data_IF_843482831957
#
_entry.id   IF_843482831957
#
_cell.length_a   1.000
_cell.length_b   1.000
_cell.length_c   1.000
_cell.angle_alpha   90.00
_cell.angle_beta   90.00
_cell.angle_gamma   90.00
#
_symmetry.space_group_name_H-M   'P 1'
#
loop_
_entity.id
_entity.type
_entity.pdbx_description
1 polymer ?
#
# COMPACT_ATOMS: atom_id res chain seq x y z
N UNK A 1 -9.68 -16.95 75.84
CA UNK A 1 -9.29 -17.92 74.70
C UNK A 1 -9.32 -16.51 73.48
N UNK A 2 -8.20 -16.28 73.14
CA UNK A 2 -8.18 -15.12 72.42
C UNK A 2 -7.74 -15.25 70.75
N UNK A 3 -8.36 -15.33 70.25
CA UNK A 3 -8.75 -15.69 68.56
C UNK A 3 -7.82 -14.69 67.88
N UNK A 4 -6.28 -14.74 67.81
CA UNK A 4 -5.37 -14.11 66.95
C UNK A 4 -5.89 -13.74 65.31
N UNK A 5 -6.76 -13.18 65.14
CA UNK A 5 -7.20 -12.24 63.81
C UNK A 5 -5.62 -11.72 63.36
N UNK A 6 -4.87 -13.05 62.31
CA UNK A 6 -3.84 -12.24 61.42
C UNK A 6 -4.49 -11.22 60.50
N UNK A 7 -3.58 -10.09 60.21
CA UNK A 7 -3.83 -8.81 59.41
C UNK A 7 -4.11 -9.08 58.00
N UNK A 8 -5.18 -8.86 57.25
CA UNK A 8 -5.16 -8.71 56.04
C UNK A 8 -3.63 -8.69 55.55
N UNK A 9 -2.96 -9.44 54.82
CA UNK A 9 -1.74 -9.35 53.90
C UNK A 9 -2.13 -8.71 52.67
N UNK A 10 -2.27 -7.24 52.10
CA UNK A 10 -2.10 -6.60 51.61
C UNK A 10 -1.49 -7.38 50.65
N UNK A 11 -3.13 -8.06 49.44
CA UNK A 11 -2.18 -8.01 47.99
C UNK A 11 -1.31 -6.75 47.34
N UNK A 12 -0.41 -7.47 47.88
CA UNK A 12 0.64 -6.22 46.83
C UNK A 12 0.85 -6.79 45.61
N UNK A 13 0.20 -5.78 44.68
CA UNK A 13 -0.17 -6.58 43.85
C UNK A 13 0.90 -5.72 43.04
N UNK A 14 1.88 -6.65 42.51
CA UNK A 14 3.45 -6.17 42.16
C UNK A 14 2.63 -5.93 40.53
N UNK A 15 3.54 -4.41 40.93
CA UNK A 15 2.80 -3.69 39.56
C UNK A 15 4.34 -4.43 38.31
N UNK A 16 3.39 -4.76 37.66
CA UNK A 16 4.74 -5.26 36.40
C UNK A 16 4.39 -4.20 35.11
N UNK A 17 5.95 -3.63 34.64
CA UNK A 17 6.26 -2.72 34.06
C UNK A 17 6.97 -3.63 32.55
N UNK A 18 6.17 -3.56 31.36
CA UNK A 18 6.88 -3.82 29.88
C UNK A 18 7.67 -2.47 29.35
N UNK A 19 8.77 -3.30 29.20
CA UNK A 19 9.76 -2.29 28.44
C UNK A 19 10.71 -2.92 27.59
N UNK A 20 10.63 -1.96 26.58
CA UNK A 20 11.70 -2.19 25.17
C UNK A 20 12.67 -3.33 25.48
N UNK A 21 12.99 -4.48 25.02
CA UNK A 21 14.40 -5.42 24.91
C UNK A 21 15.33 -4.31 23.77
N UNK A 22 14.85 -3.76 22.75
CA UNK A 22 15.71 -2.91 21.79
C UNK A 22 16.14 -1.63 22.97
N UNK A 23 15.67 -0.87 24.03
CA UNK A 23 16.32 -0.53 25.01
C UNK A 23 16.96 -1.03 25.43
N UNK A 24 16.73 -2.22 26.27
CA UNK A 24 17.59 -2.69 26.93
C UNK A 24 18.96 -3.02 26.09
N UNK A 25 19.17 -3.51 25.10
CA UNK A 25 19.97 -3.98 24.57
C UNK A 25 20.77 -2.61 24.16
N UNK A 26 20.12 -1.47 24.11
CA UNK A 26 20.75 -0.37 23.76
C UNK A 26 21.75 -0.44 25.51
N UNK A 27 21.13 -0.17 26.33
CA UNK A 27 21.40 0.58 27.60
C UNK A 27 22.71 -0.99 27.59
N UNK A 28 22.74 -2.07 27.53
CA UNK A 28 23.65 -3.05 27.71
C UNK A 28 25.30 -2.49 26.71
N UNK A 29 24.79 -2.06 25.96
CA UNK A 29 26.18 -2.03 24.97
C UNK A 29 26.68 -0.39 24.68
N UNK A 30 26.03 0.42 24.84
CA UNK A 30 26.06 1.89 25.09
C UNK A 30 26.18 2.87 25.96
N UNK A 31 27.21 3.49 26.33
CA UNK A 31 27.45 4.18 27.53
C UNK A 31 26.54 5.20 28.06
N UNK A 32 25.83 5.86 27.01
CA UNK A 32 24.66 6.67 27.01
C UNK A 32 23.38 5.88 25.88
N UNK A 33 22.56 4.94 26.44
CA UNK A 33 21.41 4.73 26.01
C UNK A 33 20.57 5.43 25.28
N UNK A 34 20.20 6.83 26.18
CA UNK A 34 19.23 7.78 26.04
C UNK A 34 18.02 7.47 26.82
N UNK A 35 16.73 8.38 26.81
CA UNK A 35 15.74 7.86 27.41
C UNK A 35 14.98 6.52 27.20
N UNK A 36 14.38 6.28 28.15
CA UNK A 36 13.27 4.83 27.45
C UNK A 36 12.55 5.12 26.45
N UNK A 37 12.16 4.56 25.54
CA UNK A 37 11.36 4.06 24.33
C UNK A 37 10.84 3.13 24.49
N UNK A 38 9.62 2.87 24.56
CA UNK A 38 8.79 1.93 24.50
C UNK A 38 7.99 1.64 22.86
N UNK A 39 8.63 2.94 22.03
CA UNK A 39 7.98 2.81 20.53
C UNK A 39 7.95 1.55 19.93
N UNK A 40 8.68 0.66 19.95
CA UNK A 40 9.07 -0.33 19.11
C UNK A 40 8.22 -1.57 19.11
N UNK A 41 7.37 -1.37 20.55
CA UNK A 41 5.89 -2.18 20.72
C UNK A 41 4.87 -1.51 21.16
N UNK A 42 5.19 -0.18 21.07
CA UNK A 42 3.44 0.55 21.64
C UNK A 42 3.50 1.85 20.80
N UNK A 43 2.59 1.82 20.26
CA UNK A 43 1.79 3.02 19.12
C UNK A 43 2.05 4.59 20.29
N UNK A 44 2.03 5.85 19.47
CA UNK A 44 1.83 6.66 20.24
C UNK A 44 0.38 6.83 21.27
N UNK A 45 -0.42 6.29 21.34
CA UNK A 45 -0.96 6.54 22.18
C UNK A 45 -1.05 5.53 23.32
N UNK A 46 0.55 5.09 23.23
CA UNK A 46 0.65 3.84 24.68
C UNK A 46 -0.01 2.59 24.81
N UNK A 47 -0.33 1.89 23.67
CA UNK A 47 -1.34 0.81 23.46
C UNK A 47 -0.45 -0.25 22.24
N UNK A 48 -0.52 -1.14 22.33
CA UNK A 48 0.10 -2.01 21.11
C UNK A 48 -0.01 -1.60 20.01
N UNK A 49 1.23 -1.76 19.48
CA UNK A 49 1.60 -1.46 17.90
C UNK A 49 0.82 -2.46 17.03
N UNK A 50 0.36 -2.59 16.24
CA UNK A 50 -0.54 -3.63 15.45
C UNK A 50 0.35 -4.57 14.46
N UNK A 51 1.17 -3.58 14.19
CA UNK A 51 2.49 -4.56 13.27
C UNK A 51 3.21 -5.87 13.63
N UNK A 52 3.02 -5.45 15.54
CA UNK A 52 4.05 -6.50 16.32
C UNK A 52 3.76 -7.08 17.37
N UNK A 53 1.97 -6.87 17.15
CA UNK A 53 0.88 -7.73 17.81
C UNK A 53 1.08 -9.13 18.10
N UNK A 54 1.70 -9.88 17.01
CA UNK A 54 1.41 -11.49 16.57
C UNK A 54 2.94 -11.90 17.86
N UNK A 55 3.71 -11.43 17.03
CA UNK A 55 5.03 -11.57 17.70
C UNK A 55 5.74 -10.56 19.13
N UNK A 56 4.17 -10.01 19.76
CA UNK A 56 4.65 -8.68 20.62
C UNK A 56 5.57 -9.51 22.21
N UNK A 57 5.35 -10.26 22.48
CA UNK A 57 6.47 -11.28 23.89
C UNK A 57 8.58 -10.84 23.14
N UNK A 58 8.42 -10.84 21.84
CA UNK A 58 9.83 -10.25 21.27
C UNK A 58 10.41 -8.98 21.48
N UNK A 59 9.53 -8.00 22.02
CA UNK A 59 9.94 -7.00 22.01
C UNK A 59 9.73 -6.15 23.05
N UNK A 60 9.33 -6.92 24.32
CA UNK A 60 9.39 -6.41 25.67
C UNK A 60 9.74 -7.31 26.46
N UNK A 61 10.31 -6.53 27.26
CA UNK A 61 10.85 -7.64 28.69
C UNK A 61 9.88 -7.20 30.11
N UNK A 62 9.43 -8.12 30.70
CA UNK A 62 9.11 -7.45 32.22
C UNK A 62 9.96 -7.21 33.54
N UNK A 63 9.66 -6.06 34.05
CA UNK A 63 10.47 -5.54 35.37
C UNK A 63 9.52 -5.63 36.66
N UNK A 64 9.83 -5.40 37.64
CA UNK A 64 9.45 -5.20 38.73
C UNK A 64 9.09 -3.69 39.25
N UNK A 65 8.26 -3.23 39.88
CA UNK A 65 8.66 -1.79 40.43
C UNK A 65 9.83 -1.17 40.81
N UNK A 66 10.47 -1.70 41.24
CA UNK A 66 11.64 -1.11 42.34
C UNK A 66 12.68 -0.76 40.80
N UNK A 67 13.08 -1.73 40.18
CA UNK A 67 13.54 -1.96 38.45
C UNK A 67 13.52 -0.90 37.62
N UNK A 68 12.15 -0.56 37.58
CA UNK A 68 11.65 0.40 36.79
C UNK A 68 11.53 1.62 37.34
N UNK A 69 11.39 1.81 38.56
CA UNK A 69 11.67 3.27 39.35
C UNK A 69 13.12 3.94 39.12
N UNK A 70 14.15 2.71 39.33
CA UNK A 70 15.24 3.01 39.12
C UNK A 70 15.85 3.60 37.45
N UNK A 71 15.38 2.85 37.17
CA UNK A 71 15.59 3.09 35.07
C UNK A 71 14.65 4.24 34.70
N UNK A 72 13.93 4.61 35.40
CA UNK A 72 12.73 5.81 34.61
C UNK A 72 13.50 6.65 35.83
N UNK A 73 14.26 6.65 37.12
CA UNK A 73 14.75 8.00 37.51
C UNK A 73 16.14 8.44 36.74
N UNK A 74 16.54 7.60 35.97
CA UNK A 74 18.10 7.70 35.74
C UNK A 74 18.08 8.06 34.28
N UNK A 75 16.93 7.54 33.35
CA UNK A 75 17.27 7.51 31.86
C UNK A 75 15.70 8.42 31.71
N UNK A 76 14.78 8.77 32.24
CA UNK A 76 13.65 8.79 31.95
C UNK A 76 12.70 8.36 31.01
N UNK A 77 12.00 9.10 29.92
CA UNK A 77 11.33 8.94 28.76
C UNK A 77 9.73 7.82 28.75
N UNK A 78 9.75 7.32 28.39
CA UNK A 78 8.17 6.67 27.90
C UNK A 78 7.59 6.13 26.48
N UNK A 79 6.51 5.96 26.36
CA UNK A 79 5.34 6.14 27.59
C UNK A 79 5.63 4.65 28.74
N UNK A 80 5.10 5.07 30.04
CA UNK A 80 5.21 3.68 31.15
C UNK A 80 3.78 2.80 30.59
N UNK A 81 4.28 1.38 30.90
CA UNK A 81 3.01 0.64 30.54
C UNK A 81 3.02 -0.49 31.12
N UNK A 82 2.15 -0.68 31.87
CA UNK A 82 1.57 -1.54 33.04
C UNK A 82 0.86 -2.68 32.46
N UNK A 83 -0.01 -2.28 31.90
CA UNK A 83 -1.02 -2.99 30.45
C UNK A 83 -0.61 -2.82 29.17
N UNK A 84 -0.79 -4.17 28.39
CA UNK A 84 -1.02 -4.17 26.98
C UNK A 84 -2.33 -4.58 26.70
N UNK A 85 -3.28 -3.07 25.78
CA UNK A 85 -4.19 -3.33 25.29
C UNK A 85 -4.20 -2.91 23.88
N UNK A 86 -4.77 -3.85 22.85
CA UNK A 86 -4.97 -3.29 21.64
C UNK A 86 -5.41 -1.38 21.43
N UNK A 87 -4.56 -1.17 20.20
CA UNK A 87 -5.11 0.57 20.03
C UNK A 87 -6.49 0.44 19.07
N UNK A 88 -7.70 0.69 19.35
CA UNK A 88 -8.53 0.23 18.10
C UNK A 88 -8.39 1.61 17.50
N UNK A 89 -7.94 2.39 17.06
CA UNK A 89 -7.29 3.70 16.05
C UNK A 89 -6.45 2.97 15.22
N UNK A 90 -5.01 2.62 15.84
CA UNK A 90 -3.92 2.14 15.42
C UNK A 90 -4.53 1.04 14.64
N UNK A 91 -5.23 0.02 15.14
CA UNK A 91 -5.80 -1.38 14.52
C UNK A 91 -6.69 -1.00 13.24
N UNK A 92 -7.46 -0.28 13.14
CA UNK A 92 -8.41 0.48 12.20
C UNK A 92 -7.46 0.82 10.66
N UNK A 93 -6.50 1.62 11.31
CA UNK A 93 -5.37 1.97 10.14
C UNK A 93 -4.89 1.06 9.51
N UNK A 94 -4.18 -0.04 10.32
CA UNK A 94 -3.40 -0.94 9.94
C UNK A 94 -4.36 -1.89 9.05
N UNK A 95 -5.14 -1.91 9.41
CA UNK A 95 -6.28 -3.04 9.00
C UNK A 95 -6.43 -2.38 7.48
N UNK A 96 -6.95 -1.18 7.27
CA UNK A 96 -7.53 -0.46 6.11
C UNK A 96 -6.27 -0.63 4.95
N UNK A 97 -4.71 -0.19 5.63
CA UNK A 97 -3.52 -0.05 4.80
C UNK A 97 -3.48 -1.59 4.23
N UNK A 98 -3.58 -2.67 5.09
CA UNK A 98 -3.33 -4.19 4.51
C UNK A 98 -4.56 -4.61 3.56
N UNK A 99 -5.81 -4.10 3.69
CA UNK A 99 -6.86 -4.34 2.98
C UNK A 99 -6.44 -3.51 1.90
N UNK A 100 -5.90 -2.15 1.95
CA UNK A 100 -5.86 -1.55 0.45
C UNK A 100 -4.27 -2.41 -0.59
N UNK A 101 -3.34 -2.59 0.41
CA UNK A 101 -2.25 -3.26 -0.29
C UNK A 101 -2.41 -4.58 -0.87
N UNK A 102 -3.40 -5.45 0.06
CA UNK A 102 -3.72 -6.71 -0.91
C UNK A 102 -4.62 -6.45 -2.12
N UNK A 103 -5.70 -5.51 -1.97
CA UNK A 103 -6.69 -5.27 -3.11
C UNK A 103 -5.89 -4.59 -4.00
N UNK A 104 -4.63 -3.58 -4.00
CA UNK A 104 -3.97 -3.07 -5.26
C UNK A 104 -2.71 -4.37 -6.17
N UNK A 105 -2.40 -5.19 -5.10
CA UNK A 105 -1.85 -6.35 -5.49
C UNK A 105 -2.80 -7.36 -6.43
N UNK A 106 -3.73 -7.75 -5.48
CA UNK A 106 -4.33 -8.81 -6.39
C UNK A 106 -5.14 -8.36 -7.60
N UNK A 107 -5.38 -7.27 -7.44
CA UNK A 107 -5.82 -6.29 -8.84
C UNK A 107 -4.52 -6.25 -9.96
N UNK A 108 -3.47 -5.40 -9.28
CA UNK A 108 -2.84 -5.47 -10.64
C UNK A 108 -2.15 -6.94 -11.26
N UNK A 109 -1.89 -8.32 -10.35
CA UNK A 109 -1.54 -9.29 -10.92
C UNK A 109 -2.65 -9.92 -11.76
N UNK A 110 -3.99 -10.10 -11.81
CA UNK A 110 -5.29 -10.24 -12.20
C UNK A 110 -5.04 -9.68 -13.93
N UNK A 111 -5.05 -8.00 -13.45
CA UNK A 111 -4.63 -7.28 -14.77
C UNK A 111 -3.90 -7.80 -15.81
N UNK A 112 -2.64 -8.40 -15.30
CA UNK A 112 -1.44 -8.19 -15.60
C UNK A 112 -1.25 -9.83 -16.26
N UNK A 113 -2.19 -10.80 -15.42
CA UNK A 113 -2.27 -12.19 -16.37
C UNK A 113 -3.37 -11.73 -17.13
N UNK A 114 -4.48 -11.11 -17.19
CA UNK A 114 -5.31 -11.08 -18.12
C UNK A 114 -4.72 -10.23 -19.42
N UNK A 115 -4.27 -9.49 -19.33
CA UNK A 115 -3.43 -8.52 -20.28
C UNK A 115 -2.43 -9.55 -20.94
N UNK A 116 -1.40 -10.45 -20.25
CA UNK A 116 -0.56 -11.34 -20.99
C UNK A 116 -1.24 -12.69 -21.50
N UNK A 117 -2.44 -12.81 -21.05
CA UNK A 117 -3.22 -13.89 -22.15
C UNK A 117 -3.52 -13.50 -23.58
N UNK A 118 -4.46 -12.42 -23.06
CA UNK A 118 -5.06 -11.67 -24.50
C UNK A 118 -4.04 -10.88 -25.30
N UNK A 119 -3.03 -10.60 -24.74
CA UNK A 119 -1.59 -10.75 -25.44
C UNK A 119 -1.17 -11.40 -26.74
N UNK A 120 -1.32 -12.82 -25.73
CA UNK A 120 -0.62 -14.17 -26.74
C UNK A 120 -1.97 -14.69 -27.43
N UNK A 121 -2.89 -14.97 -27.49
CA UNK A 121 -3.92 -15.61 -27.43
C UNK A 121 -4.96 -14.59 -28.57
N UNK A 122 -5.15 -13.43 -28.07
CA UNK A 122 -5.88 -13.09 -28.67
C UNK A 122 -5.94 -11.22 -28.85
N UNK A 123 -4.45 -11.14 -29.78
CA UNK A 123 -4.14 -9.87 -29.20
C UNK A 123 -4.97 -8.21 -29.77
N UNK A 124 -5.60 -8.79 -31.04
CA UNK A 124 -6.98 -7.58 -30.48
C UNK A 124 -7.63 -6.90 -29.34
N UNK A 125 -7.69 -7.98 -28.37
CA UNK A 125 -8.18 -7.13 -27.45
C UNK A 125 -7.75 -6.22 -26.41
N UNK A 126 -5.89 -6.29 -27.01
CA UNK A 126 -5.10 -5.10 -26.10
C UNK A 126 -4.95 -3.97 -26.40
N UNK A 127 -4.52 -2.71 -25.74
CA UNK A 127 -4.25 -1.68 -26.72
C UNK A 127 -2.47 -2.00 -27.18
N UNK A 128 -1.97 -2.79 -27.03
CA UNK A 128 -0.93 -3.32 -27.44
C UNK A 128 -0.72 -3.27 -29.10
N UNK A 129 -2.01 -4.14 -29.60
CA UNK A 129 -2.07 -4.02 -30.25
C UNK A 129 -2.09 -3.15 -31.52
N UNK A 130 -2.47 -2.54 -30.92
CA UNK A 130 -3.13 -0.45 -32.10
C UNK A 130 -2.04 0.79 -31.61
N UNK A 131 -1.40 0.93 -30.26
CA UNK A 131 -0.89 1.67 -30.27
C UNK A 131 0.62 1.77 -29.67
N UNK A 132 1.83 2.13 -29.25
CA UNK A 132 2.77 2.13 -28.52
C UNK A 132 2.65 1.82 -26.86
N UNK A 133 3.46 1.13 -26.27
CA UNK A 133 3.43 0.99 -24.66
C UNK A 133 3.37 2.03 -24.00
N UNK A 134 3.01 1.78 -23.21
CA UNK A 134 3.07 3.08 -22.03
C UNK A 134 4.46 2.74 -21.09
N UNK A 135 5.38 4.26 -20.79
CA UNK A 135 6.26 4.40 -19.76
C UNK A 135 5.88 5.06 -18.78
N UNK A 136 6.27 4.11 -17.38
CA UNK A 136 5.95 4.72 -16.29
C UNK A 136 6.93 4.91 -15.64
N UNK A 137 7.59 5.92 -14.96
CA UNK A 137 8.67 6.31 -13.66
C UNK A 137 9.25 4.99 -12.98
N UNK A 138 10.05 4.76 -13.00
CA UNK A 138 10.70 3.20 -12.90
C UNK A 138 10.87 3.53 -10.66
N UNK A 139 11.23 4.75 -10.62
CA UNK A 139 11.17 5.16 -9.02
C UNK A 139 10.08 4.91 -8.96
N UNK A 140 8.72 5.17 -9.51
CA UNK A 140 7.90 5.34 -8.54
C UNK A 140 7.16 3.79 -8.53
N UNK A 141 7.79 3.49 -9.94
CA UNK A 141 7.12 1.55 -9.86
C UNK A 141 7.43 1.07 -8.53
N UNK A 142 9.20 1.15 -8.62
CA UNK A 142 9.33 0.26 -7.57
C UNK A 142 8.81 1.02 -5.80
N UNK A 143 8.48 2.54 -5.69
CA UNK A 143 7.98 2.72 -4.43
C UNK A 143 6.62 2.08 -4.60
N UNK A 144 5.50 2.05 -5.32
CA UNK A 144 4.40 1.31 -5.57
C UNK A 144 4.53 -0.55 -4.82
N UNK A 145 5.67 -0.65 -5.73
CA UNK A 145 5.83 -2.06 -5.23
C UNK A 145 6.57 -2.66 -3.88
N UNK A 146 7.46 -1.74 -3.32
CA UNK A 146 7.68 -1.58 -1.70
C UNK A 146 6.79 -1.43 -1.19
N UNK A 147 5.44 -0.48 -1.62
CA UNK A 147 4.30 -0.27 0.16
C UNK A 147 2.93 -1.34 -0.63
N UNK A 148 3.35 -2.08 -1.53
CA UNK A 148 2.08 -3.33 -1.72
C UNK A 148 3.28 -4.85 -1.20
N UNK A 149 4.58 -4.70 -1.07
CA UNK A 149 5.22 -5.73 -0.67
C UNK A 149 5.25 -5.47 1.10
N UNK A 150 4.96 -4.68 1.34
CA UNK A 150 4.68 -4.08 2.72
C UNK A 150 6.19 -3.59 3.53
N UNK A 151 6.87 -3.29 2.28
CA UNK A 151 8.52 -2.67 2.83
C UNK A 151 8.38 -1.35 2.94
N UNK A 152 7.35 -0.33 2.50
CA UNK A 152 7.09 1.16 2.94
C UNK A 152 5.98 1.07 3.57
N UNK A 153 5.86 1.86 4.38
CA UNK A 153 4.91 2.40 4.93
C UNK A 153 3.47 3.19 4.22
N UNK A 154 3.92 4.24 3.82
CA UNK A 154 3.49 5.18 2.84
C UNK A 154 3.28 5.03 1.23
N UNK A 155 2.24 5.03 0.63
CA UNK A 155 1.86 5.00 -0.86
C UNK A 155 2.87 5.97 -1.50
N UNK A 156 3.13 5.16 -2.82
CA UNK A 156 3.78 5.80 -3.54
C UNK A 156 3.24 7.42 -3.55
N UNK A 157 2.59 8.04 -3.69
CA UNK A 157 1.53 9.14 -4.23
C UNK A 157 1.60 9.37 -5.84
N UNK A 158 0.90 10.41 -6.15
CA UNK A 158 0.52 10.47 -7.67
C UNK A 158 1.61 9.87 -8.64
N UNK A 159 1.46 9.49 -9.54
CA UNK A 159 2.45 8.84 -10.81
C UNK A 159 2.95 10.16 -11.34
N UNK A 160 4.30 10.35 -11.34
CA UNK A 160 5.48 11.42 -12.06
C UNK A 160 5.84 10.85 -13.03
N UNK A 161 5.80 11.44 -13.79
CA UNK A 161 6.38 10.47 -15.34
C UNK A 161 6.94 11.77 -16.24
N UNK A 162 7.38 13.00 -15.64
CA UNK A 162 7.30 14.44 -15.87
C UNK A 162 9.06 14.09 -16.50
N UNK A 163 10.22 13.65 -15.92
CA UNK A 163 11.27 13.47 -16.35
C UNK A 163 11.36 12.12 -17.74
N UNK A 164 10.24 11.68 -17.72
CA UNK A 164 10.54 10.90 -19.45
C UNK A 164 10.10 11.44 -20.11
N UNK A 165 9.91 12.74 -20.42
CA UNK A 165 9.80 13.32 -21.52
C UNK A 165 10.85 14.53 -21.61
N UNK A 166 11.47 14.82 -22.59
CA UNK A 166 12.28 15.67 -23.11
C UNK A 166 11.70 17.11 -24.18
N UNK A 167 12.02 18.02 -23.42
CA UNK A 167 11.38 19.37 -24.44
C UNK A 167 12.32 19.50 -25.54
N UNK A 168 12.15 19.59 -26.85
CA UNK A 168 12.67 19.74 -27.85
C UNK A 168 13.36 21.67 -27.69
N UNK A 169 14.74 21.34 -28.11
CA UNK A 169 15.51 23.01 -27.99
C UNK A 169 15.09 23.64 -29.03
N UNK A 170 14.05 23.68 -29.77
CA UNK A 170 13.28 24.66 -31.04
C UNK A 170 12.30 24.71 -30.79
N UNK A 171 11.28 23.77 -30.18
CA UNK A 171 9.59 23.93 -30.34
C UNK A 171 9.46 23.57 -29.11
N UNK A 172 8.00 24.25 -28.71
CA UNK A 172 7.04 23.81 -27.74
C UNK A 172 7.05 22.21 -27.46
N UNK A 173 7.13 21.48 -28.73
CA UNK A 173 7.08 19.71 -28.28
C UNK A 173 7.81 19.28 -27.63
N UNK A 174 7.14 18.15 -27.06
CA UNK A 174 8.13 17.01 -26.41
C UNK A 174 8.25 16.08 -27.04
N UNK A 175 9.48 14.85 -26.56
CA UNK A 175 9.96 14.17 -27.12
C UNK A 175 10.01 12.99 -25.66
N UNK A 176 9.56 11.18 -26.07
CA UNK A 176 9.89 10.61 -25.04
C UNK A 176 11.70 10.36 -25.09
N UNK A 177 12.05 10.27 -23.94
CA UNK A 177 13.39 9.97 -23.67
C UNK A 177 14.17 8.37 -23.44
N UNK A 178 13.99 7.60 -24.31
CA UNK A 178 14.60 6.37 -24.38
C UNK A 178 15.52 6.17 -22.91
N UNK A 179 16.55 7.14 -22.81
CA UNK A 179 17.80 6.88 -21.75
C UNK A 179 17.02 7.33 -20.13
N UNK A 180 15.78 7.40 -20.09
CA UNK A 180 15.47 7.48 -18.89
C UNK A 180 14.94 6.31 -17.85
N UNK A 181 14.84 6.35 -16.55
CA UNK A 181 14.39 4.86 -15.96
C UNK A 181 13.38 5.25 -16.03
N UNK A 182 13.07 4.23 -16.93
CA UNK A 182 11.04 3.68 -17.08
C UNK A 182 11.08 2.13 -16.92
N UNK A 183 10.08 1.99 -17.06
CA UNK A 183 9.42 0.53 -16.81
C UNK A 183 8.44 0.59 -18.00
N UNK A 184 8.19 -0.24 -19.13
CA UNK A 184 7.23 -0.09 -20.53
C UNK A 184 6.34 -0.76 -19.94
N UNK A 185 5.12 -0.74 -20.09
CA UNK A 185 3.59 -1.09 -19.17
C UNK A 185 2.39 -0.98 -20.43
N UNK A 186 1.81 -2.05 -20.48
CA UNK A 186 0.47 -2.00 -21.47
C UNK A 186 -0.15 -0.84 -20.92
N UNK A 187 -1.01 -0.14 -22.00
CA UNK A 187 -2.34 0.81 -21.65
C UNK A 187 -2.94 0.51 -20.23
N UNK A 188 -3.39 -0.86 -20.39
CA UNK A 188 -4.23 -1.00 -19.28
C UNK A 188 -3.72 -0.85 -17.79
N UNK A 189 -2.59 -1.61 -17.86
CA UNK A 189 -2.24 -1.07 -16.52
C UNK A 189 -1.70 -0.08 -16.01
N UNK A 190 -1.32 0.97 -17.67
CA UNK A 190 -0.86 2.71 -16.86
C UNK A 190 -2.43 3.43 -16.29
N UNK A 191 -3.65 2.93 -17.06
CA UNK A 191 -4.76 3.25 -16.47
C UNK A 191 -5.27 2.75 -15.49
N UNK A 192 -5.00 1.63 -14.64
CA UNK A 192 -5.01 1.51 -13.24
C UNK A 192 -4.14 2.02 -13.01
N UNK A 193 -3.16 2.54 -12.69
CA UNK A 193 -2.75 2.98 -11.64
C UNK A 193 -2.81 4.44 -11.77
N UNK A 194 -3.16 5.05 -13.07
CA UNK A 194 -4.07 6.16 -13.02
C UNK A 194 -5.21 6.72 -12.38
N UNK A 195 -5.99 5.49 -12.38
CA UNK A 195 -7.46 4.86 -11.30
C UNK A 195 -7.10 5.26 -10.17
N UNK A 196 -6.13 4.39 -9.60
CA UNK A 196 -6.24 4.37 -7.89
C UNK A 196 -5.02 5.42 -7.61
N UNK A 197 -4.09 6.53 -8.18
CA UNK A 197 -3.21 6.80 -7.74
C UNK A 197 -3.17 8.81 -8.46
N UNK A 198 -3.78 8.54 -9.46
CA UNK A 198 -3.88 9.59 -10.22
C UNK A 198 -2.34 10.07 -10.71
N UNK A 199 -2.13 11.60 -11.25
CA UNK A 199 -0.74 12.31 -11.33
C UNK A 199 -0.62 12.19 -13.10
N UNK A 200 0.70 11.81 -13.42
CA UNK A 200 0.83 12.34 -15.09
C UNK A 200 2.00 12.56 -15.63
N UNK A 201 2.31 13.15 -16.35
CA UNK A 201 2.11 13.04 -18.09
C UNK A 201 1.86 11.38 -18.76
N UNK A 202 0.72 10.84 -19.32
CA UNK A 202 0.79 9.75 -19.88
C UNK A 202 1.60 9.58 -21.27
N UNK A 203 2.80 8.47 -20.88
CA UNK A 203 4.11 9.16 -21.52
C UNK A 203 3.77 7.43 -22.55
N UNK A 204 4.03 7.57 -23.85
CA UNK A 204 3.97 6.54 -24.62
C UNK A 204 5.29 6.30 -25.27
N UNK A 205 5.89 5.28 -25.14
CA UNK A 205 6.81 4.70 -25.91
C UNK A 205 7.37 4.32 -27.33
N UNK A 206 7.66 5.72 -27.94
CA UNK A 206 7.22 6.15 -29.34
C UNK A 206 9.09 7.12 -29.64
N UNK A 207 9.07 6.69 -31.18
CA UNK A 207 9.61 7.72 -31.76
C UNK A 207 9.46 8.95 -32.49
N UNK A 208 10.03 10.13 -32.28
CA UNK A 208 9.10 11.27 -33.04
C UNK A 208 8.59 12.52 -31.39
N UNK A 209 8.17 13.49 -32.73
CA UNK A 209 7.14 14.39 -31.50
C UNK A 209 6.07 13.22 -30.47
N UNK A 210 6.41 13.48 -29.33
CA UNK A 210 5.24 12.62 -28.26
C UNK A 210 4.06 13.50 -28.40
N UNK A 211 2.76 12.63 -28.56
CA UNK A 211 1.42 13.46 -28.41
C UNK A 211 1.25 14.08 -27.45
N UNK A 212 0.47 15.18 -27.05
CA UNK A 212 -0.51 15.76 -26.13
C UNK A 212 -1.15 14.70 -25.38
N UNK A 213 -1.94 14.99 -23.84
CA UNK A 213 -2.36 13.70 -23.57
C UNK A 213 -3.89 13.90 -24.46
N UNK A 214 -4.32 14.96 -25.15
CA UNK A 214 -5.46 15.52 -26.04
C UNK A 214 -5.33 14.64 -26.60
N UNK A 215 -4.36 14.45 -27.60
CA UNK A 215 -4.24 13.77 -28.74
C UNK A 215 -4.15 12.17 -28.22
N UNK A 216 -3.24 11.62 -27.38
CA UNK A 216 -3.27 10.28 -26.88
C UNK A 216 -5.15 9.72 -26.26
N UNK A 217 -5.54 11.05 -25.92
CA UNK A 217 -7.05 10.72 -25.58
C UNK A 217 -7.98 10.06 -26.73
N UNK A 218 -7.38 11.23 -28.16
CA UNK A 218 -8.10 11.09 -29.12
C UNK A 218 -7.91 9.09 -29.82
N UNK A 219 -6.37 9.63 -29.82
CA UNK A 219 -5.92 8.08 -30.37
C UNK A 219 -6.72 6.15 -29.92
N UNK A 220 -6.74 7.01 -28.75
CA UNK A 220 -8.06 6.22 -27.61
C UNK A 220 -9.43 5.60 -28.19
N UNK A 221 -9.98 6.76 -28.27
CA UNK A 221 -11.31 6.87 -28.06
C UNK A 221 -11.27 6.10 -30.09
N UNK A 222 -10.55 6.14 -31.02
CA UNK A 222 -10.24 5.28 -32.45
C UNK A 222 -10.23 3.86 -32.19
N UNK A 223 -9.62 3.49 -30.64
CA UNK A 223 -9.48 2.15 -30.80
C UNK A 223 -10.09 1.20 -30.00
N UNK A 224 -10.83 2.10 -29.13
CA UNK A 224 -12.09 1.39 -28.21
C UNK A 224 -13.16 0.82 -28.66
N UNK A 225 -13.54 0.94 -29.92
CA UNK A 225 -14.59 0.13 -30.91
C UNK A 225 -14.37 -0.88 -31.11
N UNK A 226 -12.53 -0.68 -31.97
CA UNK A 226 -12.43 -2.25 -31.83
C UNK A 226 -11.79 -3.01 -31.15
N UNK A 227 -11.51 -2.50 -30.13
CA UNK A 227 -11.38 -3.47 -28.61
C UNK A 227 -12.40 -3.89 -27.81
N UNK A 228 -13.55 -3.20 -28.43
CA UNK A 228 -14.90 -3.97 -27.93
C UNK A 228 -15.51 -4.68 -29.13
N UNK A 229 -15.60 -4.35 -29.88
CA UNK A 229 -15.39 -5.41 -31.09
C UNK A 229 -14.97 -7.13 -30.94
N UNK A 230 -13.50 -6.74 -30.84
CA UNK A 230 -12.92 -8.31 -30.58
C UNK A 230 -13.57 -8.54 -29.41
N UNK A 231 -13.78 -7.88 -28.12
CA UNK A 231 -14.38 -8.43 -26.85
C UNK A 231 -15.69 -9.48 -27.51
N UNK A 232 -16.62 -8.72 -27.91
CA UNK A 232 -18.00 -9.35 -28.38
C UNK A 232 -18.22 -10.12 -29.34
N UNK A 233 -16.56 -10.39 -30.32
CA UNK A 233 -16.46 -11.65 -31.42
C UNK A 233 -15.87 -12.78 -30.00
N UNK A 234 -15.06 -12.68 -29.22
CA UNK A 234 -14.79 -13.24 -28.11
C UNK A 234 -15.63 -14.24 -27.54
N UNK A 235 -16.25 -13.12 -27.10
CA UNK A 235 -17.85 -13.55 -25.59
C UNK A 235 -18.98 -14.45 -27.10
N UNK A 236 -19.16 -14.40 -28.66
CA UNK A 236 -19.58 -14.98 -29.24
C UNK A 236 -19.05 -16.59 -29.56
N UNK A 237 -20.17 -17.98 -28.80
CA UNK A 237 -19.57 -19.07 -29.40
C UNK A 237 -19.30 -19.82 -30.29
N UNK A 238 -19.84 -18.66 -31.26
CA UNK A 238 -20.27 -19.52 -32.80
C UNK A 238 -18.15 -18.95 -33.33
N UNK A 239 -17.87 -18.11 -32.59
CA UNK A 239 -16.90 -17.25 -33.15
C UNK A 239 -15.74 -17.49 -32.72
N UNK A 240 -15.77 -17.99 -31.08
CA UNK A 240 -14.73 -18.16 -30.51
C UNK A 240 -13.97 -19.66 -30.71
N UNK A 241 -12.85 -19.79 -30.68
CA UNK A 241 -11.67 -20.78 -30.65
C UNK A 241 -11.05 -20.99 -29.82
N UNK A 242 -11.06 -20.72 -28.57
CA UNK A 242 -10.70 -20.34 -27.50
C UNK A 242 -11.00 -21.45 -26.85
N UNK A 243 -10.16 -22.12 -25.67
CA UNK A 243 -10.79 -22.90 -24.72
C UNK A 243 -11.18 -22.21 -23.72
N UNK A 244 -12.53 -22.98 -23.02
CA UNK A 244 -12.96 -22.09 -21.77
C UNK A 244 -11.78 -21.75 -20.66
N UNK A 245 -11.45 -22.79 -20.21
CA UNK A 245 -10.56 -22.39 -19.44
C UNK A 245 -9.56 -20.95 -19.84
N UNK A 246 -8.93 -20.46 -21.01
CA UNK A 246 -8.39 -19.40 -21.68
C UNK A 246 -9.35 -18.36 -21.48
N UNK A 247 -10.49 -18.32 -21.79
CA UNK A 247 -11.69 -17.20 -21.61
C UNK A 247 -11.65 -16.63 -20.55
N UNK A 248 -11.66 -17.69 -19.38
CA UNK A 248 -11.81 -17.18 -18.10
C UNK A 248 -10.90 -17.02 -17.41
N UNK A 249 -9.55 -16.23 -17.86
CA UNK A 249 -8.65 -15.72 -17.81
C UNK A 249 -8.72 -14.57 -18.73
N UNK A 250 -9.34 -14.53 -19.62
CA UNK A 250 -8.92 -13.38 -21.19
C UNK A 250 -10.24 -12.27 -20.46
N UNK A 251 -11.71 -12.78 -20.49
CA UNK A 251 -12.71 -12.35 -20.30
C UNK A 251 -12.82 -11.67 -18.83
N UNK A 252 -13.02 -10.18 -19.10
CA UNK A 252 -13.07 -9.89 -17.35
C UNK A 252 -14.28 -9.97 -16.68
N UNK A 253 -14.29 -10.52 -15.28
CA UNK A 253 -15.10 -10.89 -14.12
C UNK A 253 -16.27 -10.23 -14.38
N UNK A 254 -17.56 -10.14 -15.04
CA UNK A 254 -18.71 -9.27 -14.39
C UNK A 254 -18.95 -9.34 -13.03
N UNK A 255 -18.59 -8.21 -12.72
CA UNK A 255 -19.06 -7.56 -11.17
C UNK A 255 -20.37 -7.50 -11.34
N UNK A 256 -20.74 -8.57 -10.79
CA UNK A 256 -22.13 -9.02 -10.21
C UNK A 256 -22.91 -7.60 -9.37
N UNK A 257 -23.96 -6.82 -9.94
CA UNK A 257 -24.08 -5.29 -9.73
C UNK A 257 -24.05 -5.03 -8.92
N UNK A 258 -23.38 -5.51 -7.05
CA UNK A 258 -23.53 -4.74 -6.01
C UNK A 258 -22.58 -3.78 -5.88
N UNK A 259 -23.25 -2.41 -5.56
CA UNK A 259 -22.64 -1.25 -5.45
C UNK A 259 -21.85 -1.42 -4.01
N UNK A 260 -20.30 -0.78 -4.17
CA UNK A 260 -19.28 -0.83 -2.94
C UNK A 260 -19.89 0.30 -2.70
N UNK A 261 -20.78 1.05 -2.02
CA UNK A 261 -21.71 2.43 -1.80
C UNK A 261 -20.02 2.65 -0.74
N UNK A 262 -19.22 3.49 -1.36
CA UNK A 262 -18.22 4.53 -0.76
C UNK A 262 -19.31 5.13 0.53
N UNK A 263 -18.84 4.41 1.53
CA UNK A 263 -19.39 4.97 2.80
C UNK A 263 -18.10 6.38 3.23
N UNK A 264 -18.40 7.67 2.94
CA UNK A 264 -17.49 9.17 3.63
C UNK A 264 -17.98 8.76 4.65
N UNK A 265 -17.19 8.09 5.35
CA UNK A 265 -16.80 8.91 7.19
C UNK A 265 -16.79 10.64 6.99
N UNK A 266 -17.99 11.08 6.98
CA UNK A 266 -18.54 12.53 7.44
C UNK A 266 -18.11 12.76 8.96
N UNK A 267 -17.05 13.87 9.21
CA UNK A 267 -16.39 14.22 10.48
C UNK A 267 -18.01 14.90 10.66
N UNK A 268 -18.04 14.05 11.90
CA UNK A 268 -19.00 15.08 12.86
C UNK A 268 -18.74 16.02 13.66
N UNK A 269 -19.20 17.42 13.44
CA UNK A 269 -18.99 18.66 13.57
C UNK A 269 -20.10 19.30 14.32
N UNK A 270 -20.09 19.86 15.68
CA UNK A 270 -20.81 20.61 16.42
C UNK A 270 -21.81 19.70 17.59
N UNK A 271 -21.39 20.11 18.48
CA UNK A 271 -22.24 21.21 19.18
C UNK A 271 -21.74 21.73 20.63
N UNK A 272 -21.61 22.74 20.89
CA UNK A 272 -21.19 23.72 21.87
C UNK A 272 -22.99 23.38 22.55
N UNK A 273 -22.57 23.43 24.09
CA UNK A 273 -23.44 23.27 25.30
C UNK A 273 -22.80 22.98 26.43
#
# INVERSE_FOLDING_TARGET
MNAHIPPPHLLRCTARYYISREWLHRLSTFSHPGPITNHDFLCRHAQILPSRAIDLAEYYATVDAPLWDFLHNKFGGGPVCTELHYCPTCQSEYQWLRRKREAELTAFKALDARIKAASRYYPPLTYAYYLPPNAISKSWFNRWRAFVDGNELEPPGPVDNSSLLMRSPSETTFHFRPSSHHVQIPRELWLFFFSIYGGGPEVLCMTGVHPTDGEIAEMAAKVEPSIAEALQSLRDPAKTNLPPALLSIILPFEADGGDAVAEDCVAGESSDV
#
